data_IF_269995355090
#
_entry.id   IF_269995355090
#
_cell.length_a   1.000
_cell.length_b   1.000
_cell.length_c   1.000
_cell.angle_alpha   90.00
_cell.angle_beta   90.00
_cell.angle_gamma   90.00
#
_symmetry.space_group_name_H-M   'P 1'
#
loop_
_entity.id
_entity.type
_entity.pdbx_description
1 polymer ?
#
# COMPACT_ATOMS: atom_id res chain seq x y z
N UNK A 1 13.40 -3.26 -12.08
CA UNK A 1 12.26 -3.03 -10.64
C UNK A 1 12.81 -3.48 -9.58
N UNK A 2 12.08 -2.05 -8.76
CA UNK A 2 12.73 -2.68 -7.39
C UNK A 2 11.84 -2.71 -6.43
N UNK A 3 12.34 -3.94 -5.05
CA UNK A 3 11.28 -4.82 -4.31
C UNK A 3 10.89 -3.59 -3.52
N UNK A 4 9.88 -3.75 -2.92
CA UNK A 4 8.76 -3.03 -2.33
C UNK A 4 8.74 -3.47 -0.44
N UNK A 5 9.19 -3.23 0.94
CA UNK A 5 8.82 -4.39 1.78
C UNK A 5 8.07 -3.55 2.37
N UNK A 6 6.76 -4.22 3.27
CA UNK A 6 6.00 -3.09 4.24
C UNK A 6 6.13 -4.10 5.28
N UNK A 7 6.94 -3.13 6.63
CA UNK A 7 6.36 -3.36 7.79
C UNK A 7 5.29 -3.05 8.49
N UNK A 8 4.57 -4.29 8.87
CA UNK A 8 3.69 -3.58 9.84
C UNK A 8 3.59 -4.24 10.80
N UNK A 9 3.28 -2.83 11.80
CA UNK A 9 3.42 -2.91 13.54
C UNK A 9 1.97 -2.68 14.18
N UNK A 10 1.83 -4.28 14.99
CA UNK A 10 0.92 -4.84 15.63
C UNK A 10 1.33 -5.41 16.61
N UNK A 11 1.15 -4.61 17.88
CA UNK A 11 1.67 -5.09 18.92
C UNK A 11 0.63 -5.77 19.79
N UNK A 12 -0.44 -6.10 19.31
CA UNK A 12 -1.49 -7.05 20.03
C UNK A 12 -0.94 -8.33 19.51
N UNK A 13 -0.37 -8.31 18.31
CA UNK A 13 0.33 -9.69 17.90
C UNK A 13 1.93 -9.90 17.99
N UNK A 14 2.39 -11.56 18.26
CA UNK A 14 3.65 -11.63 17.68
C UNK A 14 3.79 -12.61 16.81
N UNK A 15 4.99 -12.21 16.35
CA UNK A 15 6.00 -11.03 16.36
C UNK A 15 5.24 -9.78 16.04
N UNK A 16 5.62 -8.70 16.62
CA UNK A 16 4.58 -7.18 16.77
C UNK A 16 4.70 -6.94 15.34
N UNK A 17 6.43 -7.11 14.89
CA UNK A 17 6.64 -6.38 13.70
C UNK A 17 6.27 -7.27 12.35
N UNK A 18 5.48 -7.59 11.53
CA UNK A 18 5.79 -8.84 10.28
C UNK A 18 6.27 -7.64 8.85
N UNK A 19 6.81 -8.64 8.28
CA UNK A 19 7.51 -7.76 7.01
C UNK A 19 6.88 -8.75 5.54
N UNK A 20 5.99 -8.22 4.59
CA UNK A 20 5.66 -8.71 3.37
C UNK A 20 6.56 -7.78 2.48
N UNK A 21 7.56 -8.13 1.00
CA UNK A 21 7.78 -7.83 -0.01
C UNK A 21 6.76 -8.03 -1.13
N UNK A 22 6.98 -6.95 -2.04
CA UNK A 22 6.37 -7.06 -2.84
C UNK A 22 7.59 -6.87 -4.26
N UNK A 23 7.29 -6.97 -5.93
CA UNK A 23 6.78 -8.86 -5.87
C UNK A 23 7.34 -9.52 -5.28
N UNK A 24 8.77 -9.90 -5.03
CA UNK A 24 9.61 -11.24 -4.04
C UNK A 24 8.77 -11.91 -3.17
N UNK A 25 7.27 -11.60 -2.60
CA UNK A 25 7.10 -12.59 -1.82
C UNK A 25 7.81 -13.34 -0.04
N UNK A 26 8.75 -12.07 0.15
CA UNK A 26 9.04 -12.72 1.27
C UNK A 26 8.95 -11.73 2.02
N UNK A 27 8.38 -13.30 3.14
CA UNK A 27 7.17 -12.86 4.71
C UNK A 27 8.36 -12.94 5.77
N UNK A 28 7.59 -12.47 6.90
CA UNK A 28 8.43 -12.85 7.89
C UNK A 28 7.99 -12.23 9.22
N UNK A 29 8.51 -11.98 10.48
CA UNK A 29 8.32 -11.50 11.42
C UNK A 29 9.60 -11.33 12.49
N UNK A 30 9.63 -10.39 12.94
CA UNK A 30 10.31 -10.08 14.36
C UNK A 30 10.18 -8.87 15.50
N UNK A 31 10.78 -9.05 16.36
CA UNK A 31 10.24 -8.04 17.50
C UNK A 31 10.69 -6.46 17.62
N UNK A 32 11.66 -6.12 16.62
CA UNK A 32 12.40 -5.32 16.13
C UNK A 32 12.54 -4.71 14.68
N UNK A 33 12.49 -3.66 14.38
CA UNK A 33 12.69 -3.16 12.59
C UNK A 33 13.88 -3.28 11.78
N UNK A 34 14.78 -3.60 12.98
CA UNK A 34 16.02 -4.01 12.98
C UNK A 34 15.96 -5.05 12.42
N UNK A 35 15.77 -5.95 13.44
CA UNK A 35 15.39 -7.21 12.69
C UNK A 35 14.88 -7.95 11.75
N UNK A 36 13.90 -7.48 11.85
CA UNK A 36 12.34 -7.30 10.65
C UNK A 36 13.29 -7.11 9.11
N UNK A 37 14.36 -6.15 9.36
CA UNK A 37 15.24 -5.76 8.07
C UNK A 37 16.28 -6.34 7.72
N UNK A 38 16.79 -7.28 8.52
CA UNK A 38 17.88 -7.79 8.46
C UNK A 38 17.31 -9.37 8.11
N UNK A 39 16.18 -9.92 8.38
CA UNK A 39 15.47 -11.48 8.08
C UNK A 39 15.01 -10.91 6.67
N UNK A 40 14.23 -9.82 6.30
CA UNK A 40 13.90 -9.23 5.00
C UNK A 40 15.69 -9.38 4.14
N UNK A 41 16.00 -8.81 3.88
CA UNK A 41 17.61 -8.65 3.38
C UNK A 41 17.95 -10.36 3.22
N UNK A 42 17.93 -10.83 4.06
CA UNK A 42 18.24 -12.76 4.37
C UNK A 42 17.46 -13.41 3.17
N UNK A 43 15.95 -13.07 3.29
CA UNK A 43 15.22 -13.76 2.44
C UNK A 43 14.92 -13.16 0.76
N UNK A 44 15.21 -11.75 0.75
CA UNK A 44 15.43 -11.67 -0.73
C UNK A 44 16.87 -11.93 -1.13
N UNK A 45 18.36 -11.79 -0.29
CA UNK A 45 19.50 -12.81 -0.65
C UNK A 45 19.34 -13.87 -1.25
N UNK A 46 18.71 -14.95 -0.56
CA UNK A 46 18.52 -16.06 -0.96
C UNK A 46 17.66 -16.39 -2.02
N UNK A 47 16.70 -15.44 -2.14
CA UNK A 47 15.07 -15.76 -3.34
C UNK A 47 15.68 -15.38 -4.81
N UNK A 48 16.71 -14.22 -4.32
CA UNK A 48 17.50 -13.52 -5.70
C UNK A 48 18.78 -14.23 -5.92
N UNK A 49 19.06 -15.14 -5.15
CA UNK A 49 20.31 -16.33 -5.20
C UNK A 49 21.90 -15.30 -5.32
N UNK A 50 22.22 -14.24 -4.85
CA UNK A 50 22.54 -13.00 -4.95
C UNK A 50 23.05 -12.74 -3.65
N UNK A 51 24.13 -12.43 -3.16
CA UNK A 51 24.95 -11.77 -2.11
C UNK A 51 24.41 -10.65 -1.60
N UNK A 52 24.42 -10.68 -0.02
CA UNK A 52 23.54 -9.32 0.42
C UNK A 52 24.14 -7.79 0.02
N UNK A 53 25.26 -7.83 -0.62
CA UNK A 53 25.85 -6.21 -1.21
C UNK A 53 25.57 -6.23 -2.46
N UNK A 54 25.11 -6.99 -3.27
CA UNK A 54 24.18 -7.42 -4.52
C UNK A 54 23.01 -6.99 -4.75
N UNK A 55 21.92 -7.27 -3.62
CA UNK A 55 20.88 -6.60 -3.51
C UNK A 55 20.63 -5.50 -3.81
N UNK A 56 19.44 -5.34 -4.69
CA UNK A 56 18.67 -4.15 -5.11
C UNK A 56 18.31 -3.27 -4.10
N UNK A 57 18.12 -2.03 -4.66
CA UNK A 57 17.57 -1.08 -4.18
C UNK A 57 15.81 -1.40 -3.69
N UNK A 58 15.69 -1.27 -2.39
CA UNK A 58 14.15 -1.60 -1.61
C UNK A 58 13.57 -0.66 -1.03
N UNK A 59 12.75 0.05 -1.14
CA UNK A 59 11.52 0.80 -0.85
C UNK A 59 10.84 0.43 0.31
N UNK A 60 10.80 0.87 1.32
CA UNK A 60 10.55 0.74 2.49
C UNK A 60 9.21 0.95 3.09
N UNK A 61 8.24 0.73 3.72
CA UNK A 61 7.17 1.17 3.85
C UNK A 61 6.76 0.77 5.11
N UNK A 62 5.98 1.64 6.22
CA UNK A 62 5.58 1.46 7.00
C UNK A 62 3.85 1.41 7.50
N UNK A 63 3.40 0.53 7.89
CA UNK A 63 1.85 0.13 8.55
C UNK A 63 1.73 0.30 9.84
N UNK A 64 1.07 1.46 10.40
CA UNK A 64 0.91 1.44 11.60
C UNK A 64 -0.67 1.83 11.82
N UNK A 65 -1.52 1.05 13.07
CA UNK A 65 -3.25 1.97 12.96
C UNK A 65 -3.02 3.12 13.09
N UNK A 66 -4.06 3.84 12.71
CA UNK A 66 -4.33 5.58 13.36
C UNK A 66 -5.80 5.18 13.25
N UNK A 67 -6.37 5.35 14.37
CA UNK A 67 -8.01 6.35 14.31
C UNK A 67 -8.22 4.38 14.16
N UNK A 68 -8.34 3.05 14.28
CA UNK A 68 -8.45 1.82 13.83
C UNK A 68 -8.72 1.56 12.93
N UNK A 69 -7.36 2.13 11.60
CA UNK A 69 -7.52 2.09 10.65
C UNK A 69 -6.24 1.66 10.15
N UNK A 70 -5.76 0.71 9.57
CA UNK A 70 -4.12 0.78 8.78
C UNK A 70 -4.06 1.75 7.84
N UNK A 71 -2.59 2.47 8.31
CA UNK A 71 -2.07 3.54 7.04
C UNK A 71 -0.74 3.55 6.91
N UNK A 72 -0.49 3.25 5.52
CA UNK A 72 0.71 3.21 5.09
C UNK A 72 1.24 4.11 4.60
N UNK A 73 2.90 4.35 5.29
CA UNK A 73 3.92 5.15 4.86
C UNK A 73 5.20 4.98 4.22
N UNK A 74 5.37 5.49 3.52
CA UNK A 74 6.87 5.31 2.81
C UNK A 74 7.90 5.63 3.85
N UNK A 75 8.80 5.00 4.20
CA UNK A 75 9.76 5.16 5.08
C UNK A 75 11.01 5.73 4.39
N UNK A 76 11.96 7.35 4.84
CA UNK A 76 12.61 7.71 4.49
C UNK A 76 12.33 9.06 3.38
N UNK A 77 10.83 8.96 3.32
CA UNK A 77 10.43 10.05 2.16
C UNK A 77 10.38 11.73 3.06
N UNK A 78 11.54 12.27 3.08
CA UNK A 78 11.53 13.44 3.14
C UNK A 78 10.34 14.61 2.64
N UNK A 79 9.76 14.55 3.09
CA UNK A 79 8.29 15.35 2.67
C UNK A 79 8.65 16.64 3.54
N UNK A 80 9.23 17.32 2.73
CA UNK A 80 9.23 18.97 3.26
C UNK A 80 7.57 19.86 2.56
N UNK A 81 6.63 18.96 3.17
CA UNK A 81 5.43 19.69 2.60
C UNK A 81 4.70 19.51 4.06
N UNK A 82 4.08 20.65 3.89
CA UNK A 82 2.28 20.89 5.08
C UNK A 82 1.26 19.88 5.14
N UNK A 83 1.13 18.96 4.25
CA UNK A 83 0.44 17.77 3.88
C UNK A 83 0.44 16.46 4.56
N UNK A 84 1.86 16.48 4.89
CA UNK A 84 2.21 15.13 5.38
C UNK A 84 2.06 14.73 6.76
N UNK A 85 1.66 16.02 7.65
CA UNK A 85 2.10 15.91 9.23
C UNK A 85 1.31 14.56 9.57
N UNK A 86 1.98 13.78 10.21
CA UNK A 86 0.92 12.35 11.17
C UNK A 86 -0.16 12.96 11.71
N UNK A 87 0.36 14.11 11.64
CA UNK A 87 -1.12 14.73 13.26
C UNK A 87 -2.50 15.31 12.09
N UNK A 88 -1.82 15.87 11.13
CA UNK A 88 -3.04 16.14 9.89
C UNK A 88 -3.28 14.97 9.72
N UNK A 89 -2.86 13.97 9.41
CA UNK A 89 -3.12 13.10 8.55
C UNK A 89 -4.24 12.24 9.81
N UNK A 90 -4.37 12.58 10.92
CA UNK A 90 -5.27 11.81 11.62
C UNK A 90 -6.13 12.84 12.27
N UNK A 91 -6.17 14.70 11.91
CA UNK A 91 -7.15 14.94 11.94
C UNK A 91 -7.86 14.65 10.64
N UNK A 92 -7.31 14.75 9.04
CA UNK A 92 -7.65 14.49 7.63
C UNK A 92 -8.84 13.42 7.67
N UNK A 93 -8.24 12.34 8.79
CA UNK A 93 -9.03 10.73 8.67
C UNK A 93 -10.03 10.47 9.37
N UNK A 94 -9.74 11.70 10.97
CA UNK A 94 -10.97 11.73 11.59
C UNK A 94 -11.93 12.50 11.25
N UNK A 95 -12.01 13.46 10.44
CA UNK A 95 -13.08 14.08 9.86
C UNK A 95 -13.81 13.60 8.52
N UNK A 96 -13.45 12.72 8.12
CA UNK A 96 -14.02 11.66 6.76
C UNK A 96 -14.53 10.73 7.19
N UNK A 97 -15.97 10.88 7.40
CA UNK A 97 -16.33 9.61 8.15
C UNK A 97 -16.91 8.75 6.47
N UNK A 98 -16.79 9.21 5.38
CA UNK A 98 -17.27 8.41 4.14
C UNK A 98 -16.35 7.19 3.75
N UNK A 99 -14.79 8.32 3.98
CA UNK A 99 -13.60 7.44 4.10
C UNK A 99 -13.47 5.88 5.33
N UNK A 100 -14.18 6.53 6.89
CA UNK A 100 -14.26 5.28 7.63
C UNK A 100 -15.37 4.63 7.38
N UNK A 101 -16.57 4.94 6.73
CA UNK A 101 -17.21 3.92 6.16
C UNK A 101 -16.51 2.77 5.34
N UNK A 102 -16.09 3.50 4.15
CA UNK A 102 -15.39 2.79 3.36
C UNK A 102 -14.50 1.34 3.40
N UNK A 103 -13.67 1.81 4.76
CA UNK A 103 -12.89 1.02 5.42
C UNK A 103 -13.62 0.14 6.13
N UNK A 104 -14.46 0.46 7.08
CA UNK A 104 -15.67 -0.61 8.06
C UNK A 104 -16.21 -1.51 6.72
N UNK A 105 -16.90 -1.27 5.67
CA UNK A 105 -17.09 -2.22 4.87
C UNK A 105 -16.42 -3.16 4.17
N UNK A 106 -15.14 -2.81 3.53
CA UNK A 106 -14.06 -3.15 3.07
C UNK A 106 -13.94 -4.83 4.25
N UNK A 107 -13.43 -3.79 5.56
CA UNK A 107 -13.75 -4.84 6.91
C UNK A 107 -14.21 -6.13 7.19
N UNK A 108 -16.03 -5.81 7.05
CA UNK A 108 -17.16 -6.50 7.00
C UNK A 108 -16.66 -7.14 5.90
N UNK A 109 -16.52 -7.08 4.65
CA UNK A 109 -16.30 -8.05 3.61
C UNK A 109 -15.03 -8.94 3.29
N UNK A 110 -14.36 -8.95 4.24
CA UNK A 110 -13.12 -10.09 4.57
C UNK A 110 -12.07 -9.41 4.25
N UNK A 111 -12.02 -7.95 3.51
CA UNK A 111 -10.37 -7.92 3.78
C UNK A 111 -9.62 -6.94 4.21
N UNK A 112 -8.85 -6.46 4.58
CA UNK A 112 -7.86 -6.21 5.19
C UNK A 112 -7.50 -4.36 4.67
N UNK A 113 -8.27 -4.09 5.01
CA UNK A 113 -8.02 -2.51 4.27
C UNK A 113 -7.07 -1.46 4.33
N UNK A 114 -6.05 -1.16 3.76
CA UNK A 114 -4.71 -0.41 3.90
C UNK A 114 -5.12 1.00 3.77
N UNK A 115 -5.39 2.28 4.26
CA UNK A 115 -4.98 3.54 3.79
C UNK A 115 -3.50 3.86 3.46
N UNK A 116 -3.82 4.33 1.78
CA UNK A 116 -2.16 4.83 1.43
C UNK A 116 -2.29 6.37 1.10
N UNK A 117 -1.51 7.30 1.82
CA UNK A 117 -1.25 8.38 1.29
C UNK A 117 -0.22 8.64 -0.03
N UNK A 118 -1.09 9.87 -0.68
CA UNK A 118 -0.26 9.81 -1.97
C UNK A 118 -0.48 11.10 -2.05
N UNK A 119 0.45 11.57 -2.74
CA UNK A 119 0.28 13.36 -3.36
C UNK A 119 -0.58 12.93 -4.55
N UNK A 120 -1.01 14.03 -4.92
CA UNK A 120 -2.16 14.03 -6.08
C UNK A 120 -1.55 13.94 -7.45
N UNK A 121 -0.69 14.59 -7.41
CA UNK A 121 -0.21 14.49 -8.84
C UNK A 121 0.98 13.01 -9.22
N UNK A 122 1.64 12.48 -8.14
CA UNK A 122 1.91 11.04 -8.21
C UNK A 122 1.43 10.35 -8.91
N UNK A 123 2.19 9.07 -10.08
CA UNK A 123 1.34 7.97 -10.98
C UNK A 123 0.68 7.21 -9.78
N UNK A 124 0.39 6.37 -10.20
CA UNK A 124 -0.91 5.19 -9.96
C UNK A 124 0.43 4.12 -9.93
N UNK A 125 1.57 4.07 -10.69
CA UNK A 125 2.96 3.05 -10.79
C UNK A 125 3.18 2.90 -9.34
N UNK A 126 3.19 4.14 -8.70
CA UNK A 126 3.87 4.05 -6.99
C UNK A 126 2.95 3.00 -5.99
N UNK A 127 1.78 3.46 -6.64
CA UNK A 127 0.55 2.70 -5.42
C UNK A 127 0.82 1.12 -6.14
N UNK A 128 0.62 1.04 -7.53
CA UNK A 128 0.46 -0.41 -8.27
C UNK A 128 2.06 -1.67 -7.47
N UNK A 129 2.97 -0.08 -7.63
CA UNK A 129 4.69 -1.28 -7.41
C UNK A 129 4.27 -2.23 -6.03
N UNK A 130 3.23 -1.47 -4.86
CA UNK A 130 3.57 -1.78 -3.49
C UNK A 130 2.55 -3.17 -3.13
N UNK A 131 1.24 -2.88 -4.01
CA UNK A 131 0.26 -3.52 -3.90
C UNK A 131 0.37 -5.26 -4.36
N UNK A 132 0.06 -5.86 -3.35
CA UNK A 132 -0.31 -7.76 -3.94
C UNK A 132 -1.71 -7.85 -4.01
N UNK A 133 -1.62 -8.92 -4.93
CA UNK A 133 -2.82 -9.21 -5.49
C UNK A 133 -4.25 -9.59 -4.22
N UNK A 134 -3.73 -9.86 -3.41
CA UNK A 134 -4.69 -9.91 -1.95
C UNK A 134 -5.01 -8.52 -1.30
N UNK A 135 -3.96 -7.41 -1.78
CA UNK A 135 -4.28 -6.26 -1.09
C UNK A 135 -5.47 -5.34 -1.12
N UNK A 136 -5.88 -4.98 -0.58
CA UNK A 136 -7.32 -3.53 -0.33
C UNK A 136 -6.08 -2.33 -0.56
N UNK A 137 -6.53 -0.94 -1.02
CA UNK A 137 -5.76 -0.60 -0.97
C UNK A 137 -6.93 1.03 -1.16
N UNK A 138 -6.93 1.44 -0.18
CA UNK A 138 -7.72 3.21 0.47
C UNK A 138 -6.84 4.35 -0.02
N UNK A 139 -6.70 4.59 -1.64
CA UNK A 139 -5.68 5.58 -1.83
C UNK A 139 -6.55 6.66 -1.42
N UNK A 140 -5.76 7.51 -0.50
CA UNK A 140 -6.28 9.28 -0.39
C UNK A 140 -5.17 9.94 -1.05
N UNK A 141 -5.66 10.91 -1.14
CA UNK A 141 -5.12 12.38 -0.83
C UNK A 141 -5.74 14.06 -0.72
N UNK A 142 -4.71 15.13 0.23
CA UNK A 142 -5.51 16.02 -0.15
C UNK A 142 -5.63 17.15 -0.94
N UNK A 143 -6.42 17.95 -1.20
CA UNK A 143 -6.28 19.04 -2.01
C UNK A 143 -5.91 20.25 -1.52
N UNK A 144 -5.40 20.97 -2.75
CA UNK A 144 -5.18 22.57 -2.18
C UNK A 144 -6.51 23.44 -1.06
N UNK A 145 -7.68 22.73 -1.28
CA UNK A 145 -8.54 23.35 -0.40
C UNK A 145 -8.95 22.22 1.23
N UNK A 146 -8.35 21.77 1.55
CA UNK A 146 -8.01 20.82 2.53
C UNK A 146 -9.11 20.11 2.78
N UNK A 147 -9.83 19.30 1.82
CA UNK A 147 -10.70 18.29 1.19
C UNK A 147 -9.81 17.32 1.23
N UNK A 148 -10.75 15.81 1.40
CA UNK A 148 -9.65 14.55 0.86
C UNK A 148 -10.39 14.24 0.04
N UNK A 149 -10.11 13.72 -1.03
CA UNK A 149 -9.74 13.03 -2.28
C UNK A 149 -9.69 11.44 -1.90
N UNK A 150 -10.35 10.05 -2.27
CA UNK A 150 -10.06 9.42 -2.09
C UNK A 150 -10.92 8.40 -3.41
N UNK A 151 -10.26 6.97 -2.95
CA UNK A 151 -10.74 5.72 -4.11
C UNK A 151 -9.90 4.38 -3.62
N UNK A 152 -10.77 3.68 -4.12
CA UNK A 152 -10.10 2.20 -3.82
C UNK A 152 -9.60 1.45 -4.74
N UNK A 153 -8.23 0.61 -4.66
CA UNK A 153 -7.40 -0.77 -5.51
C UNK A 153 -7.75 -1.84 -4.51
N UNK A 154 -8.33 -2.54 -5.12
CA UNK A 154 -8.47 -4.32 -4.75
C UNK A 154 -7.75 -4.61 -5.58
N UNK A 155 -6.68 -5.43 -5.32
CA UNK A 155 -5.92 -7.02 -6.05
C UNK A 155 -7.07 -7.68 -6.26
N UNK A 156 -6.44 -8.54 -7.38
CA UNK A 156 -7.45 -9.55 -8.22
C UNK A 156 -7.90 -10.65 -7.16
N UNK A 157 -7.35 -11.05 -6.21
CA UNK A 157 -7.76 -12.12 -4.98
C UNK A 157 -8.40 -11.27 -3.99
N UNK A 158 -8.17 -10.10 -3.92
CA UNK A 158 -8.74 -9.34 -2.68
C UNK A 158 -10.70 -9.58 -2.47
N UNK A 159 -11.04 -10.12 -0.94
CA UNK A 159 -11.92 -10.10 -0.75
C UNK A 159 -12.66 -8.96 -0.94
N UNK A 160 -12.46 -7.63 -0.95
CA UNK A 160 -12.90 -6.10 -1.06
C UNK A 160 -13.60 -5.99 -2.83
N UNK A 161 -12.64 -6.94 -3.51
CA UNK A 161 -12.86 -6.54 -4.95
C UNK A 161 -14.54 -7.32 -5.79
N UNK A 162 -15.14 -7.75 -4.85
CA UNK A 162 -16.61 -8.60 -5.05
C UNK A 162 -17.78 -6.86 -5.77
N UNK A 163 -18.29 -7.46 -6.78
CA UNK A 163 -18.35 -6.76 -7.35
C UNK A 163 -18.24 -5.05 -7.90
N UNK A 164 -17.19 -5.03 -7.89
CA UNK A 164 -16.25 -3.92 -8.35
C UNK A 164 -15.80 -3.77 -9.56
N UNK A 165 -16.06 -2.74 -10.30
CA UNK A 165 -15.09 -2.88 -11.55
C UNK A 165 -13.74 -3.39 -11.99
N UNK A 166 -13.23 -4.22 -12.83
CA UNK A 166 -12.11 -4.42 -13.23
C UNK A 166 -11.59 -3.36 -13.91
N UNK A 167 -10.25 -3.00 -13.90
CA UNK A 167 -9.20 -2.19 -14.94
C UNK A 167 -8.10 -2.97 -14.73
N UNK A 168 -7.11 -2.67 -15.95
CA UNK A 168 -5.69 -3.59 -16.26
C UNK A 168 -4.68 -2.72 -16.04
N UNK A 169 -3.96 -3.49 -15.25
CA UNK A 169 -2.59 -2.48 -14.90
C UNK A 169 -1.91 -3.04 -16.13
N UNK A 170 -1.83 -1.73 -17.02
CA UNK A 170 -1.56 -0.89 -18.31
C UNK A 170 -1.03 0.37 -18.11
N UNK A 171 -0.03 0.84 -19.05
CA UNK A 171 0.62 1.92 -19.34
C UNK A 171 -0.58 2.91 -18.76
N UNK A 172 -1.61 2.98 -19.10
CA UNK A 172 -2.55 3.91 -19.17
C UNK A 172 -2.73 4.51 -17.87
N UNK A 173 -3.48 3.73 -16.87
CA UNK A 173 -3.58 3.28 -15.71
C UNK A 173 -2.21 3.52 -14.72
N UNK A 174 -1.45 3.45 -15.21
CA UNK A 174 0.13 3.31 -14.14
C UNK A 174 0.39 4.49 -14.42
N UNK A 175 0.56 5.25 -15.54
CA UNK A 175 0.94 6.72 -16.24
C UNK A 175 -0.49 8.06 -15.50
N UNK A 176 -1.46 7.27 -14.80
CA UNK A 176 -2.38 8.21 -14.37
C UNK A 176 -2.43 8.82 -12.76
N UNK A 177 -2.67 10.33 -12.72
CA UNK A 177 -2.39 10.75 -11.44
C UNK A 177 -3.46 10.08 -10.54
N UNK A 178 -2.99 10.30 -9.49
CA UNK A 178 -3.33 9.95 -7.97
C UNK A 178 -4.74 10.51 -8.22
N UNK A 179 -4.80 12.01 -8.16
CA UNK A 179 -6.06 12.81 -8.13
C UNK A 179 -6.96 12.46 -9.15
N UNK A 180 -6.51 12.22 -10.59
CA UNK A 180 -7.85 12.00 -11.21
C UNK A 180 -8.13 10.43 -11.57
N UNK A 181 -7.36 9.57 -10.78
CA UNK A 181 -7.79 8.24 -10.12
C UNK A 181 -9.13 8.52 -9.10
N UNK A 182 -9.06 8.93 -8.72
CA UNK A 182 -9.41 9.44 -7.27
C UNK A 182 -10.75 10.19 -7.55
N UNK A 183 -10.76 10.68 -8.33
CA UNK A 183 -12.03 11.76 -9.17
C UNK A 183 -12.98 10.09 -10.29
N UNK A 184 -12.48 9.98 -10.75
CA UNK A 184 -12.95 8.49 -11.75
C UNK A 184 -13.75 7.48 -10.38
N UNK A 185 -12.99 7.11 -9.39
CA UNK A 185 -13.69 6.24 -8.67
C UNK A 185 -14.23 6.80 -7.61
N UNK A 186 -14.85 7.72 -7.52
CA UNK A 186 -15.34 8.34 -6.40
C UNK A 186 -16.92 7.70 -5.85
N UNK A 187 -16.30 6.42 -4.71
CA UNK A 187 -17.60 6.04 -4.54
C UNK A 187 -17.67 4.49 -5.15
N UNK A 188 -17.25 4.12 -6.09
CA UNK A 188 -16.92 2.85 -6.71
C UNK A 188 -15.62 2.33 -6.74
N UNK A 189 -15.15 1.43 -6.24
CA UNK A 189 -13.81 0.86 -6.27
C UNK A 189 -13.15 0.46 -7.63
N UNK A 190 -11.87 0.22 -8.06
CA UNK A 190 -10.84 -0.99 -9.06
C UNK A 190 -10.97 -2.18 -8.34
N UNK A 191 -11.00 -2.99 -9.52
CA UNK A 191 -10.16 -4.48 -9.12
C UNK A 191 -9.54 -4.79 -10.26
N UNK A 192 -8.27 -4.38 -9.64
CA UNK A 192 -7.01 -4.37 -10.67
C UNK A 192 -6.64 -5.72 -11.09
N UNK A 193 -6.57 -6.06 -12.29
CA UNK A 193 -5.86 -7.23 -13.00
C UNK A 193 -4.36 -6.76 -13.91
N UNK A 194 -3.85 -7.51 -12.80
CA UNK A 194 -1.86 -7.10 -12.93
C UNK A 194 -2.09 -8.12 -14.54
N UNK A 195 -1.10 -7.70 -15.28
CA UNK A 195 -0.78 -8.20 -16.32
C UNK A 195 0.15 -9.89 -15.64
N UNK A 196 -0.30 -11.09 -16.18
CA UNK A 196 0.78 -11.67 -16.29
C UNK A 196 2.06 -12.16 -16.13
N UNK A 197 2.79 -11.77 -15.32
CA UNK A 197 4.05 -11.72 -15.42
C UNK A 197 4.57 -13.06 -16.15
N UNK A 198 5.33 -12.89 -17.06
CA UNK A 198 5.63 -13.82 -17.87
C UNK A 198 6.54 -14.92 -17.33
N UNK A 199 6.55 -15.97 -16.71
CA UNK A 199 6.86 -16.72 -15.92
C UNK A 199 8.61 -16.11 -15.79
N UNK A 200 8.75 -16.12 -14.10
CA UNK A 200 10.01 -16.06 -13.46
C UNK A 200 10.15 -17.23 -13.34
N UNK A 201 10.92 -18.49 -14.57
CA UNK A 201 11.03 -20.01 -14.19
C UNK A 201 11.36 -20.32 -13.31
N UNK A 202 11.09 -21.33 -12.57
CA UNK A 202 11.23 -21.88 -11.23
C UNK A 202 13.11 -22.06 -11.27
#
# INVERSE_FOLDING_TARGET
>A
MSDHVIFRYDPDHQPELTFRGVPSGCAGGSNTLGEARAAYRTCLSVRLHVDRRALPAVVEHIEGLVSGMWVRTRVGAVHRDKSSDRMLLQILLAEQSGLREEVARLTEAGAEPVVVLAEPDHAMESLLDQMSARDALVVAHSDDNGSVGWGVLCGSDSDGGQGVPHVHDDARLRSTPVATFTQTCSGVGRVVQRRAAADIAS
#
